data_IF_497013154607
#
_entry.id   IF_497013154607
#
_cell.length_a   1.000
_cell.length_b   1.000
_cell.length_c   1.000
_cell.angle_alpha   90.00
_cell.angle_beta   90.00
_cell.angle_gamma   90.00
#
_symmetry.space_group_name_H-M   'P 1'
#
loop_
_entity.id
_entity.type
_entity.pdbx_description
1 polymer ?
#
# COMPACT_ATOMS: atom_id res chain seq x y z
N UNK A 1 2.08 -12.06 -23.95
CA UNK A 1 2.92 -12.77 -25.20
C UNK A 1 4.23 -11.10 -25.43
N UNK A 2 3.35 -9.80 -25.89
CA UNK A 2 3.99 -9.07 -25.84
C UNK A 2 4.55 -8.07 -24.81
N UNK A 3 4.30 -7.84 -23.77
CA UNK A 3 5.00 -7.80 -22.54
C UNK A 3 6.35 -8.69 -22.07
N UNK A 4 6.30 -9.77 -22.52
CA UNK A 4 7.64 -10.70 -22.76
C UNK A 4 8.68 -9.94 -23.58
N UNK A 5 8.28 -10.25 -24.77
CA UNK A 5 9.20 -9.59 -25.58
C UNK A 5 9.74 -7.81 -25.80
N UNK A 6 9.10 -7.23 -24.74
CA UNK A 6 9.22 -5.78 -24.58
C UNK A 6 10.36 -5.22 -23.85
N UNK A 7 9.73 -6.27 -22.46
CA UNK A 7 11.02 -6.67 -21.80
C UNK A 7 12.28 -7.34 -21.40
N UNK A 8 12.40 -8.10 -22.95
CA UNK A 8 13.67 -8.94 -22.96
C UNK A 8 14.20 -8.00 -23.70
N UNK A 9 13.69 -7.05 -24.81
CA UNK A 9 14.32 -6.08 -25.73
C UNK A 9 14.96 -5.01 -24.94
N UNK A 10 13.90 -4.13 -23.92
CA UNK A 10 14.72 -3.57 -22.70
C UNK A 10 16.11 -3.93 -22.54
N UNK A 11 15.69 -4.92 -21.78
CA UNK A 11 17.52 -5.56 -21.30
C UNK A 11 18.35 -5.55 -22.02
N UNK A 12 18.15 -6.23 -22.71
CA UNK A 12 19.17 -6.56 -24.32
C UNK A 12 19.85 -5.23 -24.66
N UNK A 13 19.04 -4.37 -24.90
CA UNK A 13 19.36 -2.57 -25.18
C UNK A 13 20.55 -2.57 -24.58
N UNK A 14 20.13 -2.29 -22.91
CA UNK A 14 20.79 -1.87 -21.67
C UNK A 14 21.95 -2.77 -21.40
N UNK A 15 21.74 -4.06 -21.77
CA UNK A 15 23.29 -4.81 -21.46
C UNK A 15 24.09 -4.44 -22.73
N UNK A 16 24.05 -3.83 -23.94
CA UNK A 16 24.52 -3.35 -24.92
C UNK A 16 24.98 -2.24 -25.02
N UNK A 17 24.64 -1.43 -24.14
CA UNK A 17 25.08 -0.02 -23.96
C UNK A 17 26.14 -0.17 -23.08
N UNK A 18 25.67 -1.55 -21.53
CA UNK A 18 26.68 -1.38 -20.43
C UNK A 18 28.22 -2.04 -21.22
N UNK A 19 28.30 -2.87 -22.34
CA UNK A 19 29.35 -3.60 -22.86
C UNK A 19 29.99 -2.66 -23.28
N UNK A 20 29.18 -1.37 -24.35
CA UNK A 20 29.90 -0.49 -25.10
C UNK A 20 30.35 0.46 -24.02
N UNK A 21 30.17 0.79 -22.65
CA UNK A 21 30.98 1.83 -21.50
C UNK A 21 32.00 0.82 -21.26
N UNK A 22 31.84 -0.28 -20.79
CA UNK A 22 32.38 -1.17 -20.34
C UNK A 22 34.01 -1.08 -21.03
N UNK A 23 33.66 -0.75 -22.37
CA UNK A 23 35.21 -1.32 -23.43
C UNK A 23 36.12 0.23 -24.21
N UNK A 24 35.30 1.46 -23.26
CA UNK A 24 35.79 2.38 -23.42
C UNK A 24 36.69 3.66 -22.02
N UNK A 25 37.17 3.88 -22.36
CA UNK A 25 37.94 5.04 -21.42
C UNK A 25 36.92 5.97 -20.61
N UNK A 26 36.56 6.43 -19.76
CA UNK A 26 35.36 7.11 -19.38
C UNK A 26 35.10 8.08 -20.00
N UNK A 27 34.20 7.78 -20.99
CA UNK A 27 32.79 9.29 -21.76
C UNK A 27 31.50 9.21 -21.41
N UNK A 28 31.00 10.28 -20.91
CA UNK A 28 30.66 10.80 -20.47
C UNK A 28 29.05 10.67 -20.96
N UNK A 29 28.95 10.56 -22.33
CA UNK A 29 28.26 10.66 -23.18
C UNK A 29 27.47 8.67 -23.38
N UNK A 30 28.61 8.03 -23.46
CA UNK A 30 28.25 6.39 -22.87
C UNK A 30 27.62 6.12 -21.60
N UNK A 31 28.00 6.97 -20.93
CA UNK A 31 27.48 7.06 -19.22
C UNK A 31 26.15 7.09 -19.47
N UNK A 32 25.50 8.30 -19.93
CA UNK A 32 24.43 8.92 -19.89
C UNK A 32 23.55 7.91 -20.82
N UNK A 33 24.06 7.32 -22.12
CA UNK A 33 23.26 6.97 -22.59
C UNK A 33 22.92 5.31 -22.28
N UNK A 34 23.97 4.45 -21.31
CA UNK A 34 23.90 3.87 -20.32
C UNK A 34 22.80 4.11 -19.75
N UNK A 35 22.98 4.70 -18.68
CA UNK A 35 21.67 5.47 -17.69
C UNK A 35 20.36 5.80 -18.19
N UNK A 36 20.30 6.03 -19.60
CA UNK A 36 18.89 6.43 -20.13
C UNK A 36 18.09 5.21 -20.40
N UNK A 37 18.60 3.65 -20.96
CA UNK A 37 18.26 2.71 -21.56
C UNK A 37 18.14 1.84 -19.77
N UNK A 38 18.89 2.16 -18.87
CA UNK A 38 18.19 1.30 -17.55
C UNK A 38 16.93 2.18 -16.93
N UNK A 39 16.90 3.26 -17.17
CA UNK A 39 15.91 3.97 -16.60
C UNK A 39 14.40 3.53 -17.80
N UNK A 40 14.74 3.43 -18.68
CA UNK A 40 13.94 2.73 -19.59
C UNK A 40 13.66 0.90 -19.37
N UNK A 41 14.32 0.37 -18.88
CA UNK A 41 13.94 -1.01 -18.34
C UNK A 41 13.40 -1.04 -17.54
N UNK A 42 13.54 0.46 -16.13
CA UNK A 42 12.49 0.13 -15.36
C UNK A 42 11.06 0.67 -15.27
N UNK A 43 11.25 2.09 -16.20
CA UNK A 43 9.52 2.18 -16.37
C UNK A 43 9.31 0.74 -17.32
N UNK A 44 9.30 0.04 -17.97
CA UNK A 44 9.05 -1.23 -18.89
C UNK A 44 8.58 -2.16 -17.61
N UNK A 45 9.21 -2.14 -16.60
CA UNK A 45 9.19 -3.44 -15.11
C UNK A 45 8.39 -2.92 -14.49
N UNK A 46 7.85 -1.65 -14.26
CA UNK A 46 7.14 -0.39 -13.11
C UNK A 46 5.63 -1.08 -14.12
N UNK A 47 5.29 -0.50 -15.22
CA UNK A 47 4.39 -0.64 -16.67
C UNK A 47 3.84 -2.14 -15.97
N UNK A 48 4.47 -3.29 -16.26
CA UNK A 48 3.89 -4.92 -16.23
C UNK A 48 3.91 -4.87 -14.86
N UNK A 49 4.73 -4.38 -13.81
CA UNK A 49 3.92 -4.64 -12.41
C UNK A 49 2.49 -4.16 -12.04
N UNK A 50 2.12 -2.86 -12.60
CA UNK A 50 1.15 -2.30 -12.85
C UNK A 50 0.17 -2.98 -13.59
N UNK A 51 0.11 -3.13 -14.92
CA UNK A 51 -0.03 -4.33 -15.95
C UNK A 51 -1.23 -5.30 -15.45
N UNK A 52 0.12 -6.28 -14.56
CA UNK A 52 -0.01 -7.44 -13.66
C UNK A 52 -1.14 -7.42 -12.29
N UNK A 53 -0.80 -6.35 -11.86
CA UNK A 53 -1.79 -6.04 -10.81
C UNK A 53 -3.00 -5.65 -11.10
N UNK A 54 -3.54 -5.56 -12.53
CA UNK A 54 -4.64 -4.82 -12.89
C UNK A 54 -5.61 -6.54 -13.38
N UNK A 55 -4.80 -7.18 -13.72
CA UNK A 55 -5.21 -8.55 -14.31
C UNK A 55 -6.12 -9.24 -13.47
N UNK A 56 -7.42 -9.76 -13.59
CA UNK A 56 -8.39 -10.04 -12.35
C UNK A 56 -7.93 -11.51 -12.21
N UNK A 57 -7.43 -11.44 -10.52
CA UNK A 57 -7.14 -13.13 -9.91
C UNK A 57 -8.26 -13.92 -10.36
N UNK A 58 -8.51 -14.24 -11.05
CA UNK A 58 -9.52 -15.76 -11.49
C UNK A 58 -9.26 -16.71 -10.30
N UNK A 59 -10.51 -16.50 -9.35
CA UNK A 59 -10.31 -17.05 -8.36
C UNK A 59 -11.08 -18.97 -9.11
N UNK A 60 -11.03 -19.79 -8.52
CA UNK A 60 -11.62 -21.23 -8.89
C UNK A 60 -13.10 -21.48 -7.51
N UNK A 61 -13.17 -21.93 -7.63
CA UNK A 61 -14.85 -22.33 -6.70
C UNK A 61 -13.45 -22.86 -5.43
N UNK A 62 -12.94 -23.63 -5.64
CA UNK A 62 -12.02 -24.35 -3.86
C UNK A 62 -11.27 -22.77 -3.12
N UNK A 63 -10.68 -21.67 -4.37
CA UNK A 63 -10.50 -20.64 -3.62
C UNK A 63 -10.85 -19.84 -2.51
N UNK A 64 -12.47 -19.57 -3.35
CA UNK A 64 -13.31 -19.46 -2.53
C UNK A 64 -13.82 -19.79 -1.07
N UNK A 65 -13.96 -21.62 -1.58
CA UNK A 65 -14.53 -21.79 -0.38
C UNK A 65 -13.39 -21.54 0.62
N UNK A 66 -12.19 -21.74 0.53
CA UNK A 66 -10.94 -21.83 1.43
C UNK A 66 -10.79 -20.23 2.11
N UNK A 67 -11.09 -19.34 1.21
CA UNK A 67 -11.12 -18.06 1.68
C UNK A 67 -12.38 -17.57 2.72
N UNK A 68 -13.38 -18.17 2.74
CA UNK A 68 -14.39 -18.62 3.33
C UNK A 68 -14.13 -18.94 4.37
N UNK A 69 -13.69 -20.63 4.50
CA UNK A 69 -13.08 -21.03 5.90
C UNK A 69 -12.03 -20.04 7.05
N UNK A 70 -11.26 -19.54 6.10
CA UNK A 70 -10.71 -18.60 6.77
C UNK A 70 -11.22 -17.64 7.51
N UNK A 71 -11.88 -16.72 6.45
CA UNK A 71 -12.67 -15.73 7.10
C UNK A 71 -13.59 -15.78 8.54
N UNK A 72 -14.28 -17.19 8.59
CA UNK A 72 -15.35 -17.96 9.45
C UNK A 72 -14.33 -18.28 10.47
N UNK A 73 -12.70 -18.87 10.30
CA UNK A 73 -12.16 -18.78 11.32
C UNK A 73 -11.24 -17.68 11.98
N UNK A 74 -11.77 -16.49 11.20
CA UNK A 74 -10.76 -15.57 11.88
C UNK A 74 -10.72 -15.02 13.32
N UNK A 75 -12.10 -15.47 13.81
CA UNK A 75 -12.18 -14.88 15.26
C UNK A 75 -11.69 -15.80 16.22
N UNK A 76 -11.24 -16.93 15.65
CA UNK A 76 -10.66 -18.15 16.32
C UNK A 76 -8.79 -17.59 16.44
N UNK A 77 -8.32 -17.67 15.25
CA UNK A 77 -7.18 -16.78 14.98
C UNK A 77 -6.82 -15.42 15.61
N UNK A 78 -7.78 -14.16 15.54
CA UNK A 78 -7.64 -13.08 15.92
C UNK A 78 -7.05 -13.31 17.85
N UNK A 79 -8.15 -13.98 18.32
CA UNK A 79 -7.51 -14.49 19.96
C UNK A 79 -7.14 -15.66 20.56
N UNK A 80 -6.29 -16.39 19.90
CA UNK A 80 -5.36 -17.43 19.91
C UNK A 80 -4.44 -16.50 20.71
N UNK A 81 -3.81 -17.35 21.45
CA UNK A 81 -2.70 -17.32 22.36
C UNK A 81 -1.25 -16.65 21.48
N UNK A 82 -0.82 -17.64 20.37
CA UNK A 82 -0.20 -18.02 19.51
C UNK A 82 0.06 -16.66 18.58
N UNK A 83 -0.82 -15.77 18.40
CA UNK A 83 -1.36 -14.67 17.49
C UNK A 83 -0.55 -13.89 18.36
N UNK A 84 0.88 -12.78 17.47
CA UNK A 84 1.43 -11.88 18.14
C UNK A 84 0.53 -10.68 17.64
N UNK A 85 0.75 -9.52 18.42
CA UNK A 85 0.17 -8.25 18.06
C UNK A 85 0.88 -7.65 16.47
N UNK A 86 2.01 -7.92 16.41
CA UNK A 86 2.42 -8.06 14.80
C UNK A 86 1.38 -8.65 14.17
N UNK A 87 1.08 -10.05 14.11
CA UNK A 87 -0.06 -10.95 13.67
C UNK A 87 -0.80 -10.10 13.26
N UNK A 88 -1.59 -9.44 14.50
CA UNK A 88 -2.84 -8.94 14.25
C UNK A 88 -3.10 -7.55 13.34
N UNK A 89 -1.26 -6.56 13.70
CA UNK A 89 -1.56 -5.31 12.77
C UNK A 89 -1.49 -5.94 10.86
N UNK A 90 -0.51 -6.99 10.61
CA UNK A 90 -0.69 -7.74 9.65
C UNK A 90 -2.19 -7.93 9.18
N UNK A 91 -2.64 -8.85 9.96
CA UNK A 91 -4.45 -9.19 9.23
C UNK A 91 -5.29 -7.61 9.08
N UNK A 92 -4.95 -6.87 10.01
CA UNK A 92 -5.61 -5.53 9.91
C UNK A 92 -5.50 -4.65 8.18
N UNK A 93 -4.04 -4.86 8.46
CA UNK A 93 -3.53 -4.01 6.95
C UNK A 93 -3.86 -4.77 5.75
N UNK A 94 -4.16 -6.29 5.91
CA UNK A 94 -5.28 -6.65 4.41
C UNK A 94 -6.26 -6.26 4.26
N UNK A 95 -6.99 -6.09 5.37
CA UNK A 95 -8.85 -5.54 5.10
C UNK A 95 -9.04 -4.20 5.36
N UNK A 96 -8.13 -3.71 6.15
CA UNK A 96 -8.25 -1.96 6.14
C UNK A 96 -7.62 -1.52 5.27
N UNK A 97 -8.11 -0.31 4.77
CA UNK A 97 -6.91 0.73 3.78
C UNK A 97 -7.46 2.02 4.59
N UNK A 98 -8.07 2.19 5.31
CA UNK A 98 -7.34 3.80 5.77
C UNK A 98 -9.41 3.36 6.93
N UNK A 99 -8.46 4.51 8.69
CA UNK A 99 -9.45 4.79 9.19
C UNK A 99 -9.46 5.96 9.40
N UNK A 100 -10.34 6.84 9.48
CA UNK A 100 -10.28 8.31 9.34
C UNK A 100 -11.31 8.75 10.68
N UNK A 101 -10.51 9.45 11.80
CA UNK A 101 -11.07 10.17 12.74
C UNK A 101 -11.67 10.99 12.97
N UNK A 102 -12.44 11.75 13.16
CA UNK A 102 -13.26 13.07 13.41
C UNK A 102 -13.96 13.30 14.43
N UNK A 103 -12.66 13.95 15.03
CA UNK A 103 -13.20 14.61 16.56
C UNK A 103 -14.47 16.00 16.77
N UNK A 104 -14.32 16.81 15.51
CA UNK A 104 -15.35 17.51 15.78
C UNK A 104 -16.47 17.97 15.18
N UNK A 105 -17.03 16.16 14.31
CA UNK A 105 -18.09 16.57 14.16
C UNK A 105 -19.09 16.26 15.29
N UNK A 106 -18.80 15.88 16.34
CA UNK A 106 -19.35 16.14 17.29
C UNK A 106 -18.97 15.61 18.98
N UNK A 107 -19.24 16.85 19.63
CA UNK A 107 -18.97 16.98 20.94
C UNK A 107 -19.18 16.03 22.09
N UNK A 108 -17.61 15.41 22.47
CA UNK A 108 -17.75 14.68 23.48
C UNK A 108 -17.88 13.17 22.68
N UNK A 109 -17.56 12.90 21.40
CA UNK A 109 -17.44 11.65 20.82
C UNK A 109 -15.99 12.03 19.60
N UNK A 110 -15.83 10.65 19.15
CA UNK A 110 -15.50 10.73 17.82
C UNK A 110 -15.66 9.60 16.97
N UNK A 111 -16.02 10.21 15.85
CA UNK A 111 -16.44 9.54 14.83
C UNK A 111 -15.72 8.56 14.02
N UNK A 112 -15.93 7.31 13.67
CA UNK A 112 -14.77 6.77 12.63
C UNK A 112 -14.91 6.34 11.52
N UNK A 113 -14.37 6.04 10.78
CA UNK A 113 -15.29 5.98 9.21
C UNK A 113 -13.91 4.78 8.62
N UNK A 114 -14.29 3.93 8.35
CA UNK A 114 -13.31 2.57 7.51
C UNK A 114 -13.31 2.90 6.37
N UNK A 115 -12.31 3.25 5.73
CA UNK A 115 -12.35 2.58 4.65
C UNK A 115 -11.80 1.09 4.38
N UNK A 116 -12.73 -0.12 3.85
CA UNK A 116 -12.08 -1.32 3.53
C UNK A 116 -11.66 -1.70 2.09
N UNK A 117 -10.36 -2.33 2.03
CA UNK A 117 -10.25 -2.61 0.65
C UNK A 117 -10.20 -3.11 -0.55
N UNK A 118 -11.87 -3.47 0.27
CA UNK A 118 -13.22 -3.77 -1.18
C UNK A 118 -13.91 -2.40 -1.55
N UNK A 119 -13.41 -1.17 -1.08
CA UNK A 119 -14.14 -0.13 -1.21
C UNK A 119 -15.35 -0.31 -0.11
N UNK A 120 -15.80 -0.51 0.24
CA UNK A 120 -17.03 -0.50 1.32
C UNK A 120 -16.35 0.30 2.05
N UNK A 121 -17.32 0.99 3.00
CA UNK A 121 -17.20 1.83 4.25
C UNK A 121 -17.96 1.53 5.16
N UNK A 122 -17.30 1.39 6.85
CA UNK A 122 -18.21 1.92 7.84
C UNK A 122 -18.07 2.99 8.86
N UNK A 123 -18.97 2.64 9.44
CA UNK A 123 -19.09 4.13 10.13
C UNK A 123 -19.53 3.66 11.53
N UNK A 124 -18.80 4.36 12.76
CA UNK A 124 -19.15 3.98 14.08
C UNK A 124 -18.55 5.30 14.75
N UNK A 125 -19.18 5.88 16.11
CA UNK A 125 -19.20 6.69 17.26
C UNK A 125 -18.73 5.95 18.41
N UNK A 126 -17.93 6.66 19.43
CA UNK A 126 -17.30 6.01 20.23
C UNK A 126 -17.91 7.42 21.21
N UNK A 127 -18.20 7.22 22.28
CA UNK A 127 -17.96 7.85 23.37
C UNK A 127 -16.57 8.62 23.47
N UNK A 128 -15.58 9.63 23.98
CA UNK A 128 -14.20 10.08 24.63
C UNK A 128 -14.49 10.26 25.80
N UNK A 129 -13.76 8.86 26.33
CA UNK A 129 -13.51 8.92 27.57
C UNK A 129 -12.52 9.85 27.62
N UNK A 130 -13.00 10.87 28.43
CA UNK A 130 -11.72 12.12 28.90
C UNK A 130 -10.99 11.34 29.96
N UNK A 131 -9.12 11.04 29.27
CA UNK A 131 -8.32 10.59 29.99
C UNK A 131 -7.83 12.59 30.07
N UNK A 132 -7.77 13.21 31.21
CA UNK A 132 -7.50 14.31 31.33
C UNK A 132 -5.84 14.44 31.61
N UNK A 133 -5.33 14.44 30.65
CA UNK A 133 -3.96 15.32 30.07
C UNK A 133 -4.03 16.29 29.57
N UNK A 134 -3.74 17.29 29.84
CA UNK A 134 -3.95 19.26 29.24
C UNK A 134 -5.37 19.87 29.52
N UNK A 135 -5.89 20.61 29.50
CA UNK A 135 -5.29 21.62 30.63
C UNK A 135 -4.14 22.19 30.02
N UNK A 136 -3.88 23.18 29.18
CA UNK A 136 -3.16 23.88 28.77
C UNK A 136 -3.42 24.44 27.12
N UNK A 137 -3.93 23.76 25.79
CA UNK A 137 -4.05 24.25 24.99
C UNK A 137 -5.83 24.14 24.27
N UNK A 138 -5.97 25.60 24.13
CA UNK A 138 -7.68 25.92 23.78
C UNK A 138 -8.11 27.57 24.57
N UNK A 139 -7.81 28.27 25.49
CA UNK A 139 -7.67 29.30 25.37
C UNK A 139 -7.25 29.88 24.71
N UNK A 140 -6.98 30.12 23.36
CA UNK A 140 -6.59 30.63 22.21
C UNK A 140 -7.33 30.89 21.10
N UNK A 141 -8.51 31.37 21.36
CA UNK A 141 -8.96 32.48 20.37
C UNK A 141 -10.42 32.82 20.47
N UNK A 142 -10.52 33.95 21.71
CA UNK A 142 -12.06 34.73 21.74
C UNK A 142 -11.21 35.91 22.48
N UNK A 143 -10.23 36.95 22.14
CA UNK A 143 -10.06 38.27 22.04
C UNK A 143 -9.37 38.62 20.81
N UNK A 144 -10.04 39.05 20.18
CA UNK A 144 -9.75 40.65 18.89
C UNK A 144 -11.19 41.47 19.19
N UNK A 145 -11.12 42.65 19.58
CA UNK A 145 -11.98 43.60 19.65
C UNK A 145 -12.91 44.29 18.17
#
# INVERSE_FOLDING_TARGET
KQWALRRERSRYDAERARRQYDAVEPARTLEKAWEDKLRLVNEIEQEYRRWRAREPLVLQAQDHAALQELAENLPAIWHSETTQPEDRKRILRFIVQEVILDQKKIRGQVAIRILWQTGATSEHQIQRRLQSYDRDYGELELVRE
#
